data_IF_426560589168
#
_entry.id   IF_426560589168
#
_cell.length_a   1.000
_cell.length_b   1.000
_cell.length_c   1.000
_cell.angle_alpha   90.00
_cell.angle_beta   90.00
_cell.angle_gamma   90.00
#
_symmetry.space_group_name_H-M   'P 1'
#
loop_
_entity.id
_entity.type
_entity.pdbx_description
1 polymer ?
#
# COMPACT_ATOMS: atom_id res chain seq x y z
N UNK A 1 -0.57 20.54 12.79
CA UNK A 1 -0.36 18.98 13.09
C UNK A 1 0.71 19.07 11.94
N UNK A 2 1.68 18.11 11.96
CA UNK A 2 2.99 17.81 10.77
C UNK A 2 2.33 16.66 10.20
N UNK A 3 1.93 17.21 8.61
CA UNK A 3 1.66 16.18 7.86
C UNK A 3 3.11 15.23 7.43
N UNK A 4 3.06 14.07 7.48
CA UNK A 4 3.95 12.91 7.30
C UNK A 4 3.69 12.05 6.31
N UNK A 5 4.85 12.12 5.14
CA UNK A 5 4.55 11.72 3.56
C UNK A 5 5.88 10.92 3.38
N UNK A 6 5.52 9.30 2.60
CA UNK A 6 6.09 8.84 1.96
C UNK A 6 6.12 8.74 0.59
N UNK A 7 7.01 7.89 -0.37
CA UNK A 7 6.56 8.00 -1.86
C UNK A 7 7.15 6.52 -2.02
N UNK A 8 6.74 5.59 -2.54
CA UNK A 8 7.48 4.17 -3.20
C UNK A 8 7.05 4.30 -4.55
N UNK A 9 8.68 3.98 -5.11
CA UNK A 9 8.37 4.01 -6.80
C UNK A 9 7.82 2.40 -6.99
N UNK A 10 6.68 2.25 -7.79
CA UNK A 10 6.67 1.70 -8.80
C UNK A 10 7.21 0.77 -10.10
N UNK A 11 7.95 -0.26 -10.41
CA UNK A 11 8.51 -0.24 -11.55
C UNK A 11 7.91 -0.83 -12.92
N UNK A 12 6.52 -1.29 -12.69
CA UNK A 12 5.79 -1.28 -13.81
C UNK A 12 4.37 -0.97 -13.36
N UNK A 13 3.69 -0.45 -14.61
CA UNK A 13 2.27 -0.34 -14.26
C UNK A 13 1.33 -1.36 -13.78
N UNK A 14 1.65 -2.35 -14.33
CA UNK A 14 0.50 -3.61 -13.84
C UNK A 14 0.50 -4.02 -12.47
N UNK A 15 1.95 -3.35 -11.44
CA UNK A 15 2.11 -3.54 -10.17
C UNK A 15 1.04 -2.56 -9.52
N UNK A 16 0.55 -1.69 -10.20
CA UNK A 16 -0.40 -0.91 -9.05
C UNK A 16 -2.24 -1.80 -9.31
N UNK A 17 -2.36 -2.49 -10.37
CA UNK A 17 -3.68 -2.95 -10.30
C UNK A 17 -3.20 -4.14 -9.36
N UNK A 18 -2.06 -5.26 -9.85
CA UNK A 18 -2.08 -6.37 -9.06
C UNK A 18 -2.26 -5.81 -7.55
N UNK A 19 -1.17 -5.21 -6.83
CA UNK A 19 -1.10 -4.61 -5.68
C UNK A 19 -2.25 -4.34 -5.16
N UNK A 20 -3.11 -3.18 -5.79
CA UNK A 20 -4.28 -2.45 -4.99
C UNK A 20 -5.87 -3.17 -5.05
N UNK A 21 -5.79 -3.74 -6.39
CA UNK A 21 -7.01 -4.91 -6.50
C UNK A 21 -7.89 -4.03 -8.14
N UNK A 22 -8.91 -4.96 -8.10
CA UNK A 22 -9.77 -3.84 -9.12
C UNK A 22 -10.64 -3.20 -8.02
N UNK A 23 -10.90 -1.52 -8.42
CA UNK A 23 -11.99 -0.82 -7.73
C UNK A 23 -11.09 -0.14 -6.62
N UNK A 24 -9.34 -0.36 -6.74
CA UNK A 24 -8.94 -0.64 -4.90
C UNK A 24 -8.95 -0.58 -3.84
N UNK A 25 -9.64 -1.63 -3.81
CA UNK A 25 -10.80 -2.20 -3.01
C UNK A 25 -9.58 -2.71 -1.75
N UNK A 26 -8.23 -3.22 -2.08
CA UNK A 26 -7.03 -3.59 -1.05
C UNK A 26 -6.40 -2.30 -0.09
N UNK A 27 -6.25 -0.97 -1.44
CA UNK A 27 -5.81 0.34 -1.27
C UNK A 27 -6.68 0.82 0.29
N UNK A 28 -8.27 1.01 -0.58
CA UNK A 28 -9.43 1.41 0.98
C UNK A 28 -8.59 0.49 2.10
N UNK A 29 -8.93 -0.71 1.82
CA UNK A 29 -8.80 -1.40 3.04
C UNK A 29 -7.40 -1.09 3.84
N UNK A 30 -6.23 -0.85 3.24
CA UNK A 30 -5.49 -0.52 4.05
C UNK A 30 -5.45 0.86 4.49
N UNK A 31 -5.59 1.73 3.90
CA UNK A 31 -6.37 3.36 4.45
C UNK A 31 -7.15 3.38 5.91
N UNK A 32 -8.36 2.25 5.20
CA UNK A 32 -9.14 2.09 6.61
C UNK A 32 -8.58 1.98 7.99
N UNK A 33 -7.87 1.01 7.26
CA UNK A 33 -6.95 0.07 8.92
C UNK A 33 -5.89 0.90 9.60
N UNK A 34 -5.45 1.64 8.93
CA UNK A 34 -4.08 2.86 9.37
C UNK A 34 -4.42 3.81 9.83
N UNK A 35 -5.65 4.46 9.18
CA UNK A 35 -6.03 5.86 8.87
C UNK A 35 -5.22 6.78 8.22
N UNK A 36 -4.66 5.97 7.08
CA UNK A 36 -3.65 7.27 6.16
C UNK A 36 -4.32 7.59 5.48
N UNK A 37 -3.99 8.40 3.97
CA UNK A 37 -4.63 8.81 2.69
C UNK A 37 -3.59 7.65 1.62
N UNK A 38 -3.92 6.88 0.49
CA UNK A 38 -3.20 6.34 -0.45
C UNK A 38 -3.13 7.00 -1.74
N UNK A 39 -2.15 7.48 -2.50
CA UNK A 39 -2.52 8.32 -3.77
C UNK A 39 -1.69 7.09 -4.42
N UNK A 40 -1.99 6.28 -5.27
CA UNK A 40 -1.70 5.02 -6.01
C UNK A 40 -1.48 5.46 -7.82
N UNK A 41 -0.60 6.24 -8.52
CA UNK A 41 -0.52 6.46 -9.80
C UNK A 41 0.34 5.46 -10.80
N UNK A 42 0.47 5.25 -11.72
CA UNK A 42 1.13 4.56 -12.93
C UNK A 42 2.35 4.38 -12.51
N UNK A 43 3.51 4.92 -11.63
CA UNK A 43 4.89 4.97 -11.57
C UNK A 43 5.42 5.23 -9.69
N UNK A 44 3.78 6.24 -9.10
CA UNK A 44 4.13 5.89 -7.63
C UNK A 44 3.20 5.97 -6.95
N UNK A 45 3.45 5.52 -5.66
CA UNK A 45 2.69 5.16 -4.69
C UNK A 45 2.51 6.55 -3.84
N UNK A 46 1.94 7.59 -3.67
CA UNK A 46 2.14 8.22 -1.80
C UNK A 46 1.33 7.59 -0.90
N UNK A 47 1.90 7.97 0.12
CA UNK A 47 1.06 7.62 1.29
C UNK A 47 1.18 9.30 2.33
N UNK A 48 0.12 9.55 3.07
CA UNK A 48 -0.16 10.72 3.96
C UNK A 48 -0.31 10.02 4.89
N UNK A 49 -0.36 11.10 6.04
CA UNK A 49 -1.49 11.03 7.52
C UNK A 49 -0.72 11.72 7.95
N UNK A 50 -1.17 11.91 9.47
CA UNK A 50 -0.89 13.04 10.77
C UNK A 50 -0.20 11.79 11.75
N UNK A 51 0.10 10.72 11.55
CA UNK A 51 0.95 9.99 12.13
C UNK A 51 2.02 9.30 11.51
N UNK A 52 3.20 9.67 12.19
CA UNK A 52 4.77 8.94 11.21
C UNK A 52 4.60 7.44 11.28
N UNK A 53 4.10 6.66 12.16
CA UNK A 53 3.96 5.22 12.89
C UNK A 53 2.53 4.72 12.14
N UNK A 54 1.76 5.24 11.73
CA UNK A 54 0.90 4.73 10.83
C UNK A 54 1.28 4.71 9.34
N UNK A 55 2.29 6.31 8.98
CA UNK A 55 2.46 6.24 7.25
C UNK A 55 3.78 5.27 7.12
N UNK A 56 4.35 5.42 8.19
CA UNK A 56 5.57 3.79 7.85
C UNK A 56 5.04 2.53 8.05
N UNK A 57 3.85 2.54 8.74
CA UNK A 57 3.20 0.92 8.64
C UNK A 57 2.19 0.54 7.47
N UNK A 58 1.86 1.77 6.71
CA UNK A 58 1.28 1.53 5.43
C UNK A 58 2.51 1.50 4.63
N UNK A 59 3.70 2.07 4.69
CA UNK A 59 4.69 1.93 3.33
C UNK A 59 5.32 0.61 3.34
N UNK A 60 5.87 -0.07 4.97
CA UNK A 60 5.91 -1.50 5.33
C UNK A 60 4.87 -2.49 4.33
N UNK A 61 3.69 -2.58 5.07
CA UNK A 61 2.53 -3.39 4.23
C UNK A 61 2.54 -3.43 2.68
N UNK A 62 2.74 -2.07 1.82
CA UNK A 62 2.62 -1.87 0.39
C UNK A 62 3.56 -2.89 0.16
N UNK A 63 4.87 -2.58 0.76
CA UNK A 63 6.66 -2.78 0.39
C UNK A 63 6.44 -4.12 -0.23
N UNK A 64 5.72 -5.14 1.62
CA UNK A 64 5.83 -6.75 1.75
C UNK A 64 4.63 -6.99 0.47
N UNK A 65 3.37 -6.08 0.03
CA UNK A 65 2.75 -6.67 -0.92
C UNK A 65 3.41 -6.53 -2.36
N UNK A 66 4.04 -5.64 -2.34
CA UNK A 66 4.79 -5.38 -3.81
C UNK A 66 6.02 -6.59 -4.19
N UNK A 67 6.83 -6.83 -3.34
CA UNK A 67 7.50 -7.92 -2.67
C UNK A 67 7.08 -9.53 -3.52
N UNK A 68 5.59 -9.70 -3.02
CA UNK A 68 4.43 -10.92 -3.87
C UNK A 68 4.07 -10.47 -5.27
N UNK A 69 3.79 -8.98 -5.04
CA UNK A 69 3.74 -8.88 -7.15
C UNK A 69 4.48 -8.87 -7.61
N UNK A 70 5.94 -8.52 -7.42
CA UNK A 70 7.26 -8.61 -8.31
C UNK A 70 8.05 -10.10 -7.91
N UNK A 71 7.15 -11.18 -7.68
CA UNK A 71 7.88 -12.41 -7.81
C UNK A 71 6.47 -13.20 -8.79
N UNK A 72 5.69 -12.58 -9.58
CA UNK A 72 4.39 -13.10 -10.27
C UNK A 72 3.55 -13.28 -9.08
N UNK A 73 3.18 -13.71 -8.24
CA UNK A 73 1.99 -13.81 -7.10
C UNK A 73 1.04 -12.56 -7.20
N UNK A 74 -0.36 -13.35 -7.53
CA UNK A 74 -1.55 -12.39 -7.45
C UNK A 74 -1.65 -12.27 -5.82
N UNK A 75 -2.06 -10.69 -5.44
CA UNK A 75 -2.50 -10.46 -4.11
C UNK A 75 -3.72 -10.58 -4.09
N UNK A 76 -4.01 -11.12 -2.94
CA UNK A 76 -6.13 -11.24 -2.26
C UNK A 76 -5.93 -10.19 -1.44
N UNK A 77 -6.96 -10.71 -0.81
CA UNK A 77 -7.37 -9.77 0.28
C UNK A 77 -7.07 -10.25 1.62
N UNK A 78 -6.75 -11.62 1.23
CA UNK A 78 -6.27 -12.42 2.87
C UNK A 78 -4.51 -12.06 3.13
N UNK A 79 -4.21 -11.70 1.83
CA UNK A 79 -2.82 -11.48 1.77
C UNK A 79 -2.32 -9.98 2.29
N UNK A 80 -3.09 -8.82 2.32
CA UNK A 80 -3.34 -7.39 2.35
C UNK A 80 -3.62 -7.53 3.90
N UNK A 81 -4.60 -8.28 4.90
CA UNK A 81 -4.71 -8.29 5.72
C UNK A 81 -3.63 -9.01 7.11
N UNK A 82 -3.08 -10.09 6.21
CA UNK A 82 -1.36 -10.52 6.74
C UNK A 82 -0.69 -9.66 6.96
N UNK A 83 -0.26 -8.96 5.47
CA UNK A 83 0.72 -8.01 5.69
C UNK A 83 0.27 -7.43 6.31
N UNK A 84 -1.04 -6.51 6.87
CA UNK A 84 -1.81 -5.17 7.89
C UNK A 84 -1.08 -5.89 9.51
N UNK A 85 -1.31 -7.28 9.78
CA UNK A 85 -1.23 -8.08 11.26
C UNK A 85 0.54 -8.07 11.06
N UNK A 86 1.05 -8.14 10.32
CA UNK A 86 2.71 -8.17 10.41
C UNK A 86 3.94 -7.28 10.11
N UNK A 87 2.70 -5.86 10.12
CA UNK A 87 3.39 -4.81 9.94
C UNK A 87 4.17 -4.00 11.41
#
# INVERSE_FOLDING_TARGET
>A
MQEYSVEITLNHPDDVLALFGSNERHLKLIEDNLGVIIHARTERVQILGDDEESVELARVTIQALLVLVSRGMLVNTSDVVTALSMA
#
